data_IF_382068338892
#
_entry.id   IF_382068338892
#
_cell.length_a   1.000
_cell.length_b   1.000
_cell.length_c   1.000
_cell.angle_alpha   90.00
_cell.angle_beta   90.00
_cell.angle_gamma   90.00
#
_symmetry.space_group_name_H-M   'P 1'
#
loop_
_entity.id
_entity.type
_entity.pdbx_description
1 polymer ?
#
# COMPACT_ATOMS: atom_id res chain seq x y z
N UNK A 1 -11.96 1.47 -7.46
CA UNK A 1 -13.38 1.19 -6.94
C UNK A 1 -14.37 2.13 -6.50
N UNK A 2 -15.76 2.23 -6.69
CA UNK A 2 -16.66 3.39 -7.16
C UNK A 2 -17.05 3.50 -5.10
N UNK A 3 -17.25 2.18 -4.37
CA UNK A 3 -17.38 2.89 -3.17
C UNK A 3 -16.27 3.04 -2.17
N UNK A 4 -14.98 2.52 -2.30
CA UNK A 4 -13.60 3.66 -2.07
C UNK A 4 -14.04 5.32 -2.42
N UNK A 5 -14.27 5.27 -3.34
CA UNK A 5 -14.50 6.69 -3.60
C UNK A 5 -15.57 7.51 -3.64
N UNK A 6 -16.34 7.06 -3.14
CA UNK A 6 -17.61 7.52 -2.30
C UNK A 6 -17.58 7.40 -0.98
N UNK A 7 -16.92 6.43 -0.56
CA UNK A 7 -16.64 6.56 0.96
C UNK A 7 -16.21 7.89 0.98
N UNK A 8 -14.88 8.07 0.59
CA UNK A 8 -13.53 9.34 1.19
C UNK A 8 -14.25 10.47 0.43
N UNK A 9 -15.34 10.84 -0.85
CA UNK A 9 -16.08 11.85 -0.99
C UNK A 9 -16.73 12.19 -0.02
N UNK A 10 -17.78 11.04 0.91
CA UNK A 10 -18.35 11.53 2.17
C UNK A 10 -17.93 12.09 3.00
N UNK A 11 -16.27 12.08 2.73
CA UNK A 11 -15.86 13.23 4.47
C UNK A 11 -15.37 14.03 3.50
N UNK A 12 -15.62 14.70 2.47
CA UNK A 12 -15.57 16.28 2.44
C UNK A 12 -14.01 16.04 1.85
N UNK A 13 -13.11 15.49 1.86
CA UNK A 13 -11.90 15.80 0.94
C UNK A 13 -12.45 15.05 -0.26
N UNK A 14 -11.15 15.65 -1.44
CA UNK A 14 -10.43 15.66 -2.59
C UNK A 14 -10.34 14.14 -2.84
N UNK A 15 -10.79 13.38 -3.46
CA UNK A 15 -10.06 11.98 -3.95
C UNK A 15 -9.32 11.90 -5.34
N UNK A 16 -8.53 11.75 -4.89
CA UNK A 16 -7.19 11.26 -6.03
C UNK A 16 -6.88 9.94 -6.03
N UNK A 17 -6.23 9.47 -7.65
CA UNK A 17 -6.14 8.38 -7.56
C UNK A 17 -4.36 8.12 -8.23
N UNK A 18 -3.74 7.05 -8.11
CA UNK A 18 -2.70 6.91 -9.01
C UNK A 18 -1.86 5.28 -8.78
N UNK A 19 -1.65 4.94 -10.10
CA UNK A 19 -1.67 3.22 -10.02
C UNK A 19 0.12 3.24 -9.43
N UNK A 20 0.21 1.96 -8.76
CA UNK A 20 1.43 1.86 -7.82
C UNK A 20 2.13 0.15 -8.10
N UNK A 21 3.15 0.28 -8.29
CA UNK A 21 3.77 -1.14 -8.32
C UNK A 21 4.72 -1.18 -8.21
N UNK A 22 5.80 -2.46 -7.33
CA UNK A 22 6.66 -3.17 -7.07
C UNK A 22 7.26 -4.33 -7.30
N UNK A 23 8.39 -4.72 -6.91
CA UNK A 23 8.85 -6.26 -7.05
C UNK A 23 9.83 -6.05 -5.69
N UNK A 24 9.40 -6.96 -5.03
CA UNK A 24 10.92 -7.18 -3.98
C UNK A 24 11.18 -8.01 -3.85
N UNK A 25 12.39 -8.18 -3.50
CA UNK A 25 12.99 -9.82 -3.43
C UNK A 25 14.51 -9.21 -2.24
N UNK A 26 15.20 -10.97 -1.57
CA UNK A 26 15.77 -10.96 -0.77
C UNK A 26 15.62 -11.30 0.39
N UNK A 27 16.09 -10.89 1.29
CA UNK A 27 15.39 -11.52 2.64
C UNK A 27 14.15 -11.31 2.91
N UNK A 28 13.84 -12.05 4.61
CA UNK A 28 13.26 -10.87 4.76
C UNK A 28 13.45 -9.76 5.44
N UNK A 29 11.65 -9.34 5.67
CA UNK A 29 11.77 -8.05 5.89
C UNK A 29 12.11 -7.04 4.61
N UNK A 30 13.04 -7.21 3.87
CA UNK A 30 13.40 -6.40 2.69
C UNK A 30 12.36 -5.83 2.01
N UNK A 31 12.08 -4.52 2.11
CA UNK A 31 11.42 -3.54 1.11
C UNK A 31 11.60 -3.01 -0.17
N UNK A 32 10.68 -2.39 -1.02
CA UNK A 32 10.87 -1.75 -1.88
C UNK A 32 10.24 -0.64 -1.62
N UNK A 33 10.29 0.16 -2.35
CA UNK A 33 9.52 1.60 -2.56
C UNK A 33 9.03 1.93 -3.77
N UNK A 34 7.93 2.05 -3.38
CA UNK A 34 6.32 2.25 -4.29
C UNK A 34 6.47 3.55 -4.59
N UNK A 35 5.99 4.26 -3.65
CA UNK A 35 5.74 5.79 -3.77
C UNK A 35 5.73 6.50 -2.44
N UNK A 36 6.03 7.96 -2.43
CA UNK A 36 6.32 8.79 -1.60
C UNK A 36 4.66 9.67 -1.84
N UNK A 37 4.06 9.82 -0.55
CA UNK A 37 3.17 10.41 -0.06
C UNK A 37 3.66 11.98 0.63
N UNK A 38 3.49 12.93 0.32
CA UNK A 38 3.43 14.36 0.80
C UNK A 38 2.38 14.57 1.26
N UNK A 39 1.65 15.10 2.33
CA UNK A 39 0.74 15.43 2.75
C UNK A 39 1.52 17.38 3.32
N UNK A 40 0.20 18.00 2.70
CA UNK A 40 0.41 19.18 2.96
C UNK A 40 0.72 19.45 4.88
N UNK A 41 1.39 20.79 5.03
CA UNK A 41 1.21 21.25 6.48
C UNK A 41 -0.31 21.26 7.20
N UNK A 42 -0.17 20.43 7.90
CA UNK A 42 -1.49 21.06 8.95
C UNK A 42 -2.26 20.16 8.44
N UNK A 43 -2.41 18.91 7.43
CA UNK A 43 -3.49 18.81 7.12
C UNK A 43 -3.19 16.85 7.09
N UNK A 44 -4.60 16.08 7.37
CA UNK A 44 -4.78 14.90 7.27
C UNK A 44 -5.01 13.92 6.20
N UNK A 45 -4.63 13.09 5.96
CA UNK A 45 -4.92 12.45 4.72
C UNK A 45 -5.44 11.19 4.72
N UNK A 46 -6.33 10.63 4.28
CA UNK A 46 -6.54 9.25 4.18
C UNK A 46 -5.64 8.67 2.96
N UNK A 47 -5.09 7.38 3.30
CA UNK A 47 -4.72 6.86 2.25
C UNK A 47 -4.84 4.96 2.37
N UNK A 48 -5.04 4.83 1.02
CA UNK A 48 -5.75 3.74 1.05
C UNK A 48 -4.79 2.77 -0.44
N UNK A 49 -4.12 1.66 -0.05
CA UNK A 49 -3.39 1.26 -1.23
C UNK A 49 -3.99 -0.14 -1.56
N UNK A 50 -5.41 -0.38 -3.10
CA UNK A 50 -5.50 -1.95 -2.98
C UNK A 50 -4.86 -2.10 -4.35
N UNK A 51 -4.56 -3.42 -4.26
CA UNK A 51 -4.29 -4.11 -5.56
C UNK A 51 -3.65 -5.51 -5.25
N UNK A 52 -3.35 -6.09 -6.18
CA UNK A 52 -2.74 -7.63 -6.31
C UNK A 52 -1.69 -7.92 -6.14
N UNK A 53 -1.02 -8.84 -5.59
CA UNK A 53 0.14 -9.21 -5.01
C UNK A 53 0.02 -10.71 -5.29
N UNK A 54 1.54 -10.84 -6.41
CA UNK A 54 1.81 -11.90 -6.84
C UNK A 54 3.16 -12.83 -6.15
N UNK A 55 2.77 -13.50 -5.71
CA UNK A 55 3.95 -14.70 -5.01
C UNK A 55 4.04 -15.50 -5.24
N UNK A 56 5.13 -15.69 -6.21
CA UNK A 56 5.97 -17.40 -6.74
C UNK A 56 5.81 -18.09 -6.01
N UNK A 57 6.35 -18.44 -4.70
CA UNK A 57 6.49 -19.32 -3.44
C UNK A 57 4.92 -20.03 -3.08
N UNK A 58 4.84 -21.34 -3.22
CA UNK A 58 4.06 -22.13 -3.00
C UNK A 58 4.06 -22.83 -2.10
N UNK A 59 2.61 -23.13 -0.82
CA UNK A 59 3.05 -24.03 0.10
C UNK A 59 3.93 -23.59 1.21
N UNK A 60 4.26 -22.28 1.18
CA UNK A 60 5.13 -21.51 2.37
C UNK A 60 4.29 -20.66 2.86
N UNK A 61 4.55 -20.58 4.39
CA UNK A 61 3.62 -19.21 5.06
C UNK A 61 4.44 -18.18 4.99
N UNK A 62 3.61 -17.06 4.39
CA UNK A 62 4.06 -15.97 4.76
C UNK A 62 3.67 -14.85 3.52
N UNK A 63 3.08 -13.76 3.44
CA UNK A 63 2.74 -12.74 2.50
C UNK A 63 3.13 -11.78 2.25
N UNK A 64 3.26 -11.69 1.13
CA UNK A 64 3.83 -9.72 0.99
C UNK A 64 3.00 -9.26 2.06
N UNK A 65 3.41 -7.80 2.02
CA UNK A 65 2.76 -6.81 3.32
C UNK A 65 2.94 -5.35 2.43
N UNK A 66 2.06 -4.33 2.46
CA UNK A 66 2.30 -3.38 1.93
C UNK A 66 2.04 -2.36 3.16
N UNK A 67 3.02 -1.44 3.03
CA UNK A 67 3.48 -0.86 4.34
C UNK A 67 3.09 0.80 3.82
N UNK A 68 2.27 1.23 5.08
CA UNK A 68 2.59 2.80 4.36
C UNK A 68 2.51 3.28 5.79
N UNK A 69 4.04 4.15 5.69
CA UNK A 69 4.89 4.52 6.98
C UNK A 69 4.73 3.49 8.03
N UNK A 70 4.07 3.53 9.19
CA UNK A 70 4.35 2.31 10.37
C UNK A 70 3.51 1.61 9.88
N UNK A 71 2.42 1.56 9.23
CA UNK A 71 1.11 0.68 9.50
C UNK A 71 2.02 -0.07 8.43
N UNK A 72 1.25 -1.78 8.53
CA UNK A 72 1.81 -2.21 7.59
C UNK A 72 0.31 -3.81 7.97
N UNK A 73 -0.09 -3.98 6.30
CA UNK A 73 -0.63 -5.34 6.16
C UNK A 73 -0.24 -6.65 5.17
N UNK A 74 -0.59 -7.58 5.64
CA UNK A 74 -0.25 -8.66 5.34
C UNK A 74 -1.47 -9.29 3.94
N UNK A 75 -1.09 -9.91 2.78
CA UNK A 75 -1.91 -10.52 2.18
C UNK A 75 -1.86 -11.26 1.30
N UNK A 76 -2.83 -11.85 0.47
CA UNK A 76 -2.66 -12.89 -0.49
C UNK A 76 -3.85 -12.36 -1.55
N UNK A 77 -2.89 -13.14 -2.46
CA UNK A 77 -3.75 -12.13 -3.77
C UNK A 77 -4.20 -10.73 -3.93
N UNK A 78 -5.82 -10.35 -3.90
CA UNK A 78 -6.25 -8.88 -3.83
C UNK A 78 -6.34 -8.64 -2.22
N UNK A 79 -6.11 -7.20 -2.29
CA UNK A 79 -6.00 -7.16 -1.04
C UNK A 79 -5.37 -5.42 -0.59
N UNK A 80 -4.73 -4.89 0.19
CA UNK A 80 -3.91 -3.79 0.34
C UNK A 80 -4.53 -3.06 2.13
N UNK A 81 -4.06 -2.19 2.71
CA UNK A 81 -3.92 -1.53 3.45
C UNK A 81 -4.12 -0.12 3.41
N UNK A 82 -4.87 0.73 4.81
CA UNK A 82 -5.20 1.98 4.89
C UNK A 82 -4.52 2.63 5.95
N UNK A 83 -4.44 3.70 5.79
CA UNK A 83 -4.09 4.87 7.23
C UNK A 83 -4.36 6.11 7.08
N UNK A 84 -4.58 6.82 8.34
CA UNK A 84 -4.46 8.54 8.06
C UNK A 84 -3.01 8.60 8.30
N UNK A 85 -2.38 9.70 7.58
CA UNK A 85 -0.89 10.00 7.32
C UNK A 85 -0.92 11.37 7.35
N UNK A 86 -0.07 12.14 8.03
CA UNK A 86 0.86 13.53 8.11
C UNK A 86 2.04 13.34 7.53
N UNK A 87 2.47 14.59 6.87
CA UNK A 87 3.86 14.86 6.61
C UNK A 87 4.27 13.88 5.27
N UNK A 88 5.20 13.45 4.80
CA UNK A 88 5.82 12.68 4.04
C UNK A 88 5.82 11.03 4.65
N UNK A 89 5.38 10.49 3.56
CA UNK A 89 5.16 8.98 4.14
C UNK A 89 5.49 8.03 2.59
N UNK A 90 6.21 6.91 3.11
CA UNK A 90 6.53 6.05 2.43
C UNK A 90 5.54 5.00 2.13
N UNK A 91 5.12 4.48 0.87
CA UNK A 91 4.76 3.43 0.96
C UNK A 91 5.54 2.35 0.03
N UNK A 92 5.66 1.33 0.75
CA UNK A 92 6.59 0.29 0.33
C UNK A 92 5.67 -1.29 0.64
N UNK A 93 6.42 -1.95 -0.49
CA UNK A 93 5.92 -3.65 -0.53
C UNK A 93 7.40 -4.00 0.14
N UNK A 94 7.10 -5.25 1.32
CA UNK A 94 8.10 -5.72 1.99
C UNK A 94 7.44 -7.49 1.90
N UNK A 95 8.79 -8.04 2.19
CA UNK A 95 8.71 -9.46 1.73
C UNK A 95 8.43 -10.01 3.19
N UNK A 96 8.21 -11.38 3.49
CA UNK A 96 8.04 -11.80 4.92
C UNK A 96 8.86 -13.39 4.75
N UNK A 97 9.56 -13.81 3.98
CA UNK A 97 10.43 -14.54 3.86
C UNK A 97 11.19 -14.90 2.45
N UNK A 98 12.27 -15.17 2.30
CA UNK A 98 13.46 -15.06 1.61
C UNK A 98 13.25 -16.10 0.64
N UNK A 99 12.65 -16.63 -0.03
CA UNK A 99 12.89 -17.78 -1.55
C UNK A 99 12.63 -17.06 -2.95
N UNK A 100 11.71 -16.21 -2.86
CA UNK A 100 11.50 -16.15 -4.50
C UNK A 100 11.16 -14.19 -4.41
N UNK A 101 10.75 -13.45 -5.28
CA UNK A 101 10.48 -12.46 -5.19
C UNK A 101 8.77 -12.27 -5.08
N UNK A 102 8.23 -11.42 -4.78
CA UNK A 102 6.82 -10.64 -4.48
C UNK A 102 6.48 -9.23 -5.65
N UNK A 103 5.65 -9.84 -6.00
CA UNK A 103 5.43 -8.45 -6.93
C UNK A 103 3.68 -7.61 -6.52
N UNK A 104 3.55 -6.84 -6.69
CA UNK A 104 2.53 -5.90 -6.20
C UNK A 104 2.10 -5.07 -7.51
N UNK A 105 1.03 -4.64 -7.43
CA UNK A 105 0.30 -3.79 -8.46
C UNK A 105 -1.13 -3.26 -8.28
N UNK A 106 -1.59 -2.16 -8.35
CA UNK A 106 -2.37 -1.35 -7.87
C UNK A 106 -2.61 -0.16 -7.88
N UNK A 107 -3.40 0.37 -7.21
CA UNK A 107 -3.92 1.65 -6.82
C UNK A 107 -4.31 2.50 -5.56
N UNK A 108 -3.46 3.49 -5.38
CA UNK A 108 -3.04 4.17 -4.26
C UNK A 108 -4.17 5.41 -4.62
N UNK A 109 -5.38 5.64 -3.21
CA UNK A 109 -6.57 6.62 -3.14
C UNK A 109 -5.97 7.18 -1.90
N UNK A 110 -5.84 8.66 -2.29
CA UNK A 110 -5.48 9.03 -1.24
C UNK A 110 -7.02 10.62 -0.99
N UNK A 111 -7.51 11.18 -0.15
CA UNK A 111 -8.16 11.83 0.30
C UNK A 111 -7.67 12.73 1.40
N UNK A 112 -8.16 14.30 1.37
CA UNK A 112 -7.97 15.38 2.56
C UNK A 112 -8.92 14.81 3.41
N UNK A 113 -8.96 14.82 4.61
CA UNK A 113 -9.87 14.56 5.98
C UNK A 113 -10.43 15.48 6.31
#
# INVERSE_FOLDING_TARGET
MAITSEIIGKLGGRVEEATVSGTVSGGSGTTTLMTTITVPAGKTWLVAVIGTATTPATGLSGYPEIVIGNTRAAFSGVGGASALVTGTVDIRLRRNYAISSDSFAGTVYTAEM
#
